data_IF_489508428871
#
_entry.id   IF_489508428871
#
_cell.length_a   1.000
_cell.length_b   1.000
_cell.length_c   1.000
_cell.angle_alpha   90.00
_cell.angle_beta   90.00
_cell.angle_gamma   90.00
#
_symmetry.space_group_name_H-M   'P 1'
#
loop_
_entity.id
_entity.type
_entity.pdbx_description
1 polymer ?
#
# COMPACT_ATOMS: atom_id res chain seq x y z
N UNK A 1 -1.23 -10.28 12.80
CA UNK A 1 -0.97 -11.37 11.76
C UNK A 1 -1.57 -10.47 10.52
N UNK A 2 -1.02 -10.36 9.18
CA UNK A 2 -1.43 -9.81 8.25
C UNK A 2 -2.12 -10.48 7.25
N UNK A 3 -2.61 -10.03 6.56
CA UNK A 3 -3.97 -11.33 5.16
C UNK A 3 -2.93 -11.60 4.37
N UNK A 4 -3.07 -12.53 3.78
CA UNK A 4 -2.12 -12.98 2.67
C UNK A 4 -2.60 -11.50 1.26
N UNK A 5 -3.45 -10.84 1.20
CA UNK A 5 -3.75 -9.97 0.62
C UNK A 5 -2.62 -8.91 0.71
N UNK A 6 -2.59 -8.35 2.07
CA UNK A 6 -2.10 -7.71 2.55
C UNK A 6 -0.26 -7.69 2.18
N UNK A 7 0.06 -9.07 2.31
CA UNK A 7 1.14 -9.22 2.23
C UNK A 7 2.19 -9.09 0.71
N UNK A 8 1.20 -9.83 -0.07
CA UNK A 8 1.05 -9.47 -1.78
C UNK A 8 1.43 -8.07 -1.92
N UNK A 9 0.40 -7.18 -1.68
CA UNK A 9 0.24 -6.27 -2.12
C UNK A 9 1.82 -5.48 -1.60
N UNK A 10 2.14 -5.77 -0.55
CA UNK A 10 3.42 -4.79 0.06
C UNK A 10 4.77 -4.96 -0.94
N UNK A 11 4.48 -6.47 -0.95
CA UNK A 11 5.75 -7.57 -1.56
C UNK A 11 5.44 -6.57 -3.14
N UNK A 12 4.41 -6.23 -3.71
CA UNK A 12 4.74 -5.99 -5.20
C UNK A 12 4.78 -4.24 -5.45
N UNK A 13 3.86 -3.73 -4.38
CA UNK A 13 4.01 -1.91 -4.14
C UNK A 13 5.68 -2.28 -4.10
N UNK A 14 6.44 -2.52 -2.88
CA UNK A 14 7.80 -2.23 -2.44
C UNK A 14 8.73 -2.76 -4.01
N UNK A 15 8.43 -3.37 -5.11
CA UNK A 15 9.29 -3.48 -6.72
C UNK A 15 8.73 -2.37 -7.16
N UNK A 16 7.36 -2.34 -7.34
CA UNK A 16 6.64 -1.21 -8.47
C UNK A 16 7.45 0.32 -8.21
N UNK A 17 7.53 0.67 -6.68
CA UNK A 17 7.82 2.33 -6.92
C UNK A 17 9.16 2.25 -6.74
N UNK A 18 10.24 1.21 -6.77
CA UNK A 18 11.48 1.61 -7.39
C UNK A 18 11.88 2.26 -8.18
N UNK A 19 12.90 3.61 -8.30
CA UNK A 19 12.52 4.72 -9.27
C UNK A 19 11.61 5.62 -9.37
N UNK A 20 10.56 5.45 -8.80
CA UNK A 20 9.37 6.93 -9.03
C UNK A 20 9.62 7.82 -8.03
N UNK A 21 9.49 8.88 -8.72
CA UNK A 21 9.32 10.00 -7.20
C UNK A 21 8.08 9.80 -6.12
N UNK A 22 8.71 10.58 -5.18
CA UNK A 22 8.00 10.81 -4.05
C UNK A 22 6.41 11.24 -4.14
N UNK A 23 6.74 12.49 -5.21
CA UNK A 23 5.26 13.32 -6.05
C UNK A 23 4.36 12.29 -6.34
N UNK A 24 4.78 11.04 -7.49
CA UNK A 24 4.38 10.23 -8.05
C UNK A 24 3.44 9.07 -7.06
N UNK A 25 4.33 8.76 -6.11
CA UNK A 25 3.98 7.73 -4.85
C UNK A 25 2.58 8.13 -4.23
N UNK A 26 2.81 9.67 -4.07
CA UNK A 26 1.76 10.14 -3.41
C UNK A 26 0.60 10.55 -4.41
N UNK A 27 0.26 10.99 -5.10
CA UNK A 27 -0.71 10.51 -6.22
C UNK A 27 -1.54 9.28 -6.75
N UNK A 28 -0.28 8.19 -5.84
CA UNK A 28 -1.16 6.48 -6.18
C UNK A 28 -2.75 6.05 -5.77
N UNK A 29 -3.19 6.11 -6.71
CA UNK A 29 -5.00 5.61 -6.22
C UNK A 29 -4.99 4.39 -5.18
N UNK A 30 -5.88 4.01 -4.43
CA UNK A 30 -6.37 2.52 -4.41
C UNK A 30 -6.96 1.48 -5.58
N UNK A 31 -7.25 2.20 -6.24
CA UNK A 31 -7.22 1.47 -7.86
C UNK A 31 -6.09 0.92 -8.47
N UNK A 32 -4.93 1.71 -7.99
CA UNK A 32 -3.53 1.21 -8.58
C UNK A 32 -3.24 -0.24 -8.00
N UNK A 33 -3.54 -0.44 -6.36
CA UNK A 33 -3.47 -1.69 -6.21
C UNK A 33 -4.43 -2.96 -6.46
N UNK A 34 -5.30 -2.10 -7.03
CA UNK A 34 -6.42 -3.57 -7.20
C UNK A 34 -5.58 -3.82 -8.51
N UNK A 35 -5.23 -3.04 -9.74
CA UNK A 35 -4.74 -3.33 -10.72
C UNK A 35 -3.36 -4.51 -10.74
N UNK A 36 -2.49 -3.85 -10.01
CA UNK A 36 -1.19 -4.52 -9.75
C UNK A 36 -1.26 -6.01 -9.62
N UNK A 37 -2.16 -6.39 -8.15
CA UNK A 37 -2.63 -7.83 -7.87
C UNK A 37 -3.61 -8.39 -9.10
N UNK A 38 -3.99 -7.82 -10.03
CA UNK A 38 -4.62 -8.47 -11.34
C UNK A 38 -5.73 -9.32 -10.45
N UNK A 39 -6.62 -8.76 -9.84
CA UNK A 39 -7.74 -9.39 -8.55
C UNK A 39 -8.68 -7.98 -8.58
N UNK A 40 -10.05 -8.32 -9.07
CA UNK A 40 -11.48 -7.55 -8.28
C UNK A 40 -10.92 -8.08 -7.02
N UNK A 41 -11.14 -6.40 -6.76
CA UNK A 41 -10.98 -6.28 -4.91
C UNK A 41 -12.58 -6.04 -4.56
N UNK A 42 -12.80 -7.27 -3.83
CA UNK A 42 -14.81 -6.67 -3.23
C UNK A 42 -14.31 -5.63 -2.10
N UNK A 43 -15.60 -4.97 -1.48
CA UNK A 43 -15.08 -4.22 -0.84
C UNK A 43 -14.56 -4.18 0.34
N UNK A 44 -14.80 -5.78 1.26
CA UNK A 44 -14.46 -6.38 2.17
C UNK A 44 -12.80 -6.51 2.38
N UNK A 45 -12.23 -6.45 1.11
CA UNK A 45 -10.79 -7.21 0.59
C UNK A 45 -10.01 -5.46 0.70
N UNK A 46 -10.57 -4.51 -0.01
CA UNK A 46 -10.21 -2.90 -0.59
C UNK A 46 -9.48 -2.62 0.93
N UNK A 47 -9.42 -2.64 2.00
CA UNK A 47 -8.49 -2.18 3.25
C UNK A 47 -7.62 -2.75 2.88
N UNK A 48 -7.34 -4.40 2.81
CA UNK A 48 -6.01 -5.04 2.98
C UNK A 48 -5.61 -4.88 1.92
N UNK A 49 -5.86 -4.61 0.33
CA UNK A 49 -4.68 -4.29 -0.23
C UNK A 49 -4.36 -2.26 -0.18
N UNK A 50 -5.20 -1.49 0.06
CA UNK A 50 -4.44 -0.45 0.59
C UNK A 50 -3.22 -0.27 1.15
N UNK A 51 -3.77 -1.01 2.45
CA UNK A 51 -3.10 -0.49 3.87
C UNK A 51 -1.74 -0.16 3.17
N UNK A 52 -0.51 -1.57 2.53
CA UNK A 52 0.65 -1.34 2.52
C UNK A 52 0.96 0.68 1.53
N UNK A 53 0.03 0.61 0.98
CA UNK A 53 -0.43 1.86 -0.41
C UNK A 53 0.20 3.00 0.25
N UNK A 54 -0.88 3.17 1.75
CA UNK A 54 -1.24 4.27 2.47
C UNK A 54 0.07 4.09 3.52
N UNK A 55 0.89 2.88 3.25
CA UNK A 55 1.96 3.38 5.02
C UNK A 55 2.95 3.79 4.08
N UNK A 56 2.83 3.24 2.95
CA UNK A 56 3.93 4.12 2.04
C UNK A 56 3.69 5.55 1.37
N UNK A 57 2.87 5.79 1.36
CA UNK A 57 2.29 7.26 0.86
C UNK A 57 2.85 8.29 2.26
N UNK A 58 2.78 7.89 3.82
CA UNK A 58 2.54 8.45 5.09
C UNK A 58 4.02 8.45 4.79
N UNK A 59 4.77 7.48 4.77
CA UNK A 59 6.25 7.40 4.91
C UNK A 59 7.04 8.03 3.83
N UNK A 60 6.39 8.25 2.60
CA UNK A 60 6.75 9.55 1.59
C UNK A 60 6.71 10.66 2.03
N UNK A 61 5.41 11.26 2.65
CA UNK A 61 5.41 12.40 3.22
C UNK A 61 5.88 12.55 4.82
N UNK A 62 5.97 11.83 5.63
CA UNK A 62 6.51 12.30 6.64
C UNK A 62 8.31 11.33 6.75
N UNK A 63 9.15 12.20 6.96
CA UNK A 63 10.72 11.77 7.09
C UNK A 63 10.55 10.62 8.59
N UNK A 64 10.13 9.26 7.93
CA UNK A 64 10.80 7.99 8.99
C UNK A 64 10.08 7.81 10.43
N UNK A 65 8.94 8.35 10.68
CA UNK A 65 7.79 7.91 11.80
C UNK A 65 6.39 7.87 11.90
N UNK A 66 6.06 6.01 11.70
CA UNK A 66 4.89 5.90 12.03
C UNK A 66 5.33 4.02 12.27
N UNK A 67 5.16 4.13 13.73
CA UNK A 67 5.45 2.39 13.75
C UNK A 67 4.02 2.11 13.74
N UNK A 68 3.69 1.09 13.45
CA UNK A 68 2.58 0.33 13.47
C UNK A 68 1.77 0.62 14.62
N UNK A 69 0.80 1.38 15.12
CA UNK A 69 -0.01 1.41 16.03
C UNK A 69 -0.44 0.40 16.09
N UNK A 70 -0.45 -0.50 17.32
CA UNK A 70 -1.91 -1.91 17.18
C UNK A 70 -3.07 -1.36 17.72
N UNK A 71 -3.58 -1.39 16.59
CA UNK A 71 -5.49 -1.27 16.92
C UNK A 71 -5.65 -2.00 18.33
N UNK A 72 -6.75 -1.80 19.02
CA UNK A 72 -6.88 -2.03 20.55
C UNK A 72 -8.07 -3.85 19.84
#
# INVERSE_FOLDING_TARGET
SGCAISIASASILSDELLGKSITEISQLEDSYVGGILGIELTTSRRKCARLPLQAIQQAANANGAAEPTPNP
#
